data_IF_908448692318
#
_entry.id   IF_908448692318
#
_cell.length_a   1.000
_cell.length_b   1.000
_cell.length_c   1.000
_cell.angle_alpha   90.00
_cell.angle_beta   90.00
_cell.angle_gamma   90.00
#
_symmetry.space_group_name_H-M   'P 1'
#
loop_
_entity.id
_entity.type
_entity.pdbx_description
1 polymer ?
#
# COMPACT_ATOMS: atom_id res chain seq x y z
N UNK A 1 7.36 -6.98 -22.32
CA UNK A 1 6.85 -5.34 -22.35
C UNK A 1 6.50 -5.35 -20.83
N UNK A 2 5.72 -5.55 -20.25
CA UNK A 2 5.27 -5.41 -18.87
C UNK A 2 6.05 -5.51 -17.49
N UNK A 3 6.66 -6.92 -17.70
CA UNK A 3 7.51 -7.31 -16.54
C UNK A 3 9.05 -6.61 -17.11
N UNK A 4 9.42 -6.26 -18.31
CA UNK A 4 10.50 -5.34 -18.68
C UNK A 4 10.13 -3.90 -17.71
N UNK A 5 9.09 -3.03 -17.79
CA UNK A 5 9.02 -2.02 -16.99
C UNK A 5 8.99 -2.12 -15.50
N UNK A 6 8.36 -3.61 -15.18
CA UNK A 6 8.74 -3.72 -13.62
C UNK A 6 9.65 -3.96 -13.26
N UNK A 7 10.76 -4.67 -14.01
CA UNK A 7 12.50 -4.87 -14.11
C UNK A 7 12.56 -3.30 -13.88
N UNK A 8 12.60 -2.55 -15.03
CA UNK A 8 13.00 -1.01 -14.57
C UNK A 8 12.85 -0.35 -13.76
N UNK A 9 11.26 -0.44 -13.09
CA UNK A 9 10.82 0.15 -12.08
C UNK A 9 11.96 0.08 -11.08
N UNK A 10 11.90 -1.37 -10.47
CA UNK A 10 12.94 -1.96 -9.63
C UNK A 10 14.27 -1.70 -9.67
N UNK A 11 15.02 -1.26 -11.04
CA UNK A 11 16.36 -1.29 -10.88
C UNK A 11 16.45 0.22 -10.81
N UNK A 12 15.72 1.79 -11.15
CA UNK A 12 15.24 2.55 -10.87
C UNK A 12 15.51 2.97 -9.58
N UNK A 13 14.55 2.55 -8.70
CA UNK A 13 14.64 2.46 -7.21
C UNK A 13 15.74 2.21 -6.60
N UNK A 14 16.20 0.81 -7.15
CA UNK A 14 17.37 0.61 -6.36
C UNK A 14 18.69 1.60 -6.73
N UNK A 15 18.92 2.41 -8.01
CA UNK A 15 19.57 3.13 -8.52
C UNK A 15 19.45 4.83 -7.08
N UNK A 16 18.45 4.63 -7.32
CA UNK A 16 18.16 5.96 -6.40
C UNK A 16 18.31 5.78 -5.12
N UNK A 17 17.46 4.87 -4.40
CA UNK A 17 17.59 4.68 -3.27
C UNK A 17 18.92 4.29 -2.56
N UNK A 18 19.77 4.01 -3.17
CA UNK A 18 21.08 3.24 -2.97
C UNK A 18 22.11 4.85 -2.75
N UNK A 19 21.80 5.99 -3.60
CA UNK A 19 22.22 6.93 -3.07
C UNK A 19 22.49 7.58 -1.99
N UNK A 20 23.57 8.45 -1.65
CA UNK A 20 24.19 9.06 -0.15
C UNK A 20 22.37 10.18 -0.09
N UNK A 21 21.61 9.82 0.61
CA UNK A 21 20.90 10.99 1.12
C UNK A 21 21.23 12.22 2.17
N UNK A 22 20.89 13.73 1.80
CA UNK A 22 21.27 14.94 2.27
C UNK A 22 20.87 14.76 3.87
N UNK A 23 20.16 13.57 4.08
CA UNK A 23 19.64 13.51 5.60
C UNK A 23 19.25 12.47 5.88
N UNK A 24 18.34 11.46 6.81
CA UNK A 24 17.33 10.86 7.45
C UNK A 24 16.62 11.28 8.32
N UNK A 25 15.07 11.23 8.25
CA UNK A 25 13.99 11.27 9.25
C UNK A 25 13.34 9.88 9.38
N UNK A 26 13.48 9.90 10.77
CA UNK A 26 12.17 8.76 11.58
C UNK A 26 11.29 8.73 10.90
N UNK A 27 10.07 7.63 10.58
CA UNK A 27 9.23 7.71 9.64
C UNK A 27 7.57 8.54 10.72
N UNK A 28 8.28 7.90 12.04
CA UNK A 28 7.17 8.97 13.11
C UNK A 28 7.22 10.68 13.41
N UNK A 29 7.93 10.94 12.35
CA UNK A 29 8.17 12.24 12.74
C UNK A 29 7.45 12.87 11.08
N UNK A 30 7.18 12.46 10.33
CA UNK A 30 6.48 12.54 9.11
C UNK A 30 5.07 12.29 9.20
N UNK A 31 4.03 11.87 10.17
CA UNK A 31 2.81 12.11 10.35
C UNK A 31 2.83 12.40 11.55
N UNK A 32 1.06 13.03 11.11
CA UNK A 32 0.27 13.89 12.42
C UNK A 32 -0.19 12.51 13.15
N UNK A 33 -0.71 11.30 12.63
CA UNK A 33 -1.53 10.32 13.29
C UNK A 33 -1.25 9.22 12.70
N UNK A 34 -0.56 7.95 13.52
CA UNK A 34 -0.37 6.55 12.90
C UNK A 34 -0.61 5.45 14.09
N UNK A 35 -1.78 4.98 13.59
CA UNK A 35 -2.45 3.94 14.23
C UNK A 35 -2.47 2.56 13.72
N UNK A 36 -2.32 1.72 14.58
CA UNK A 36 -2.89 0.11 14.21
C UNK A 36 -4.42 0.19 14.39
N UNK A 37 -5.17 -0.62 13.09
CA UNK A 37 -6.66 -0.83 13.02
C UNK A 37 -6.92 -1.77 14.30
N UNK A 38 -8.69 -2.14 14.47
CA UNK A 38 -8.76 -3.37 14.99
C UNK A 38 -9.83 -4.07 14.53
N UNK A 39 -9.76 -5.25 14.46
CA UNK A 39 -11.26 -5.84 14.19
C UNK A 39 -11.72 -6.30 15.38
N UNK A 40 -13.20 -6.42 14.69
CA UNK A 40 -14.36 -6.47 15.77
C UNK A 40 -14.43 -8.02 16.01
N UNK A 41 -15.22 -8.68 17.29
CA UNK A 41 -14.98 -10.14 17.67
C UNK A 41 -15.61 -10.52 16.40
N UNK A 42 -14.97 -11.57 15.73
CA UNK A 42 -15.58 -12.41 14.49
C UNK A 42 -16.59 -13.00 14.65
N UNK A 43 -17.25 -13.46 15.55
CA UNK A 43 -18.67 -14.32 15.48
C UNK A 43 -19.64 -13.94 15.99
N UNK A 44 -19.45 -12.32 15.74
CA UNK A 44 -20.57 -10.96 15.88
C UNK A 44 -20.63 -10.47 14.81
N UNK A 45 -21.72 -11.13 13.78
CA UNK A 45 -22.07 -10.97 12.54
C UNK A 45 -22.94 -9.91 12.49
N UNK A 46 -23.26 -9.42 13.23
CA UNK A 46 -24.02 -7.81 13.42
C UNK A 46 -22.94 -7.11 12.76
N UNK A 47 -21.60 -6.96 13.64
CA UNK A 47 -20.38 -6.03 13.58
C UNK A 47 -19.63 -5.91 11.83
N UNK A 48 -20.38 -6.81 10.83
CA UNK A 48 -20.37 -7.22 9.44
C UNK A 48 -20.70 -6.32 8.86
N UNK A 49 -21.07 -6.40 7.51
CA UNK A 49 -22.06 -6.58 6.41
C UNK A 49 -22.30 -4.58 6.29
N UNK A 50 -22.05 -3.95 6.69
CA UNK A 50 -22.54 -2.30 6.64
C UNK A 50 -21.85 -1.61 5.85
N UNK A 51 -22.14 -0.36 5.97
CA UNK A 51 -21.46 0.72 5.22
C UNK A 51 -19.72 1.18 5.09
N UNK A 52 -19.08 0.36 6.15
CA UNK A 52 -18.00 1.08 6.67
C UNK A 52 -16.84 0.32 6.11
N UNK A 53 -15.90 0.79 4.64
CA UNK A 53 -14.94 0.43 4.20
C UNK A 53 -13.97 -0.76 5.34
N UNK A 54 -13.85 -1.95 5.08
CA UNK A 54 -12.66 -2.23 6.07
C UNK A 54 -11.42 -3.04 5.18
N UNK A 55 -10.23 -2.85 5.26
CA UNK A 55 -9.47 -3.03 4.29
C UNK A 55 -9.07 -4.65 4.55
N UNK A 56 -8.88 -5.56 3.43
CA UNK A 56 -7.94 -6.37 3.42
C UNK A 56 -6.67 -6.67 2.58
N UNK A 57 -5.88 -7.26 2.84
CA UNK A 57 -4.44 -7.61 2.42
C UNK A 57 -5.25 -8.04 0.46
N UNK A 58 -6.15 -8.79 0.72
CA UNK A 58 -6.44 -9.53 -0.94
C UNK A 58 -7.18 -8.24 -1.44
N UNK A 59 -7.38 -6.82 -0.87
CA UNK A 59 -8.02 -5.53 -1.90
C UNK A 59 -6.38 -5.15 -2.06
N UNK A 60 -5.58 -4.51 -1.39
CA UNK A 60 -4.37 -4.42 -1.61
C UNK A 60 -3.52 -5.09 -2.69
N UNK A 61 -3.37 -6.77 -2.81
CA UNK A 61 -3.15 -7.26 -3.41
C UNK A 61 -3.80 -7.13 -5.03
N UNK A 62 -5.17 -6.80 -5.14
CA UNK A 62 -5.85 -7.24 -6.52
C UNK A 62 -5.98 -5.41 -6.64
N UNK A 63 -5.72 -4.26 -6.04
CA UNK A 63 -5.73 -2.84 -6.79
C UNK A 63 -4.02 -2.49 -6.82
N UNK A 64 -3.51 -2.69 -6.22
CA UNK A 64 -1.96 -2.25 -5.70
C UNK A 64 -1.88 -1.03 -5.28
N UNK A 65 -1.17 0.02 -5.71
CA UNK A 65 -1.12 1.60 -4.58
C UNK A 65 -1.90 1.88 -4.55
N UNK A 66 -3.42 2.22 -5.36
CA UNK A 66 -4.29 2.91 -4.81
C UNK A 66 -5.88 2.28 -4.47
N UNK A 67 -6.21 2.34 -3.28
CA UNK A 67 -6.90 1.08 -2.75
C UNK A 67 -8.14 2.14 -3.19
N UNK A 68 -9.37 1.62 -3.91
CA UNK A 68 -10.65 2.91 -3.71
C UNK A 68 -12.01 1.91 -3.25
N UNK A 69 -11.82 1.14 -3.32
CA UNK A 69 -13.33 -0.30 -2.95
C UNK A 69 -12.76 -1.22 -1.99
N UNK A 70 -13.56 -2.08 -1.10
CA UNK A 70 -12.93 -3.04 -0.48
C UNK A 70 -14.32 -4.10 -0.70
N UNK A 71 -13.88 -5.10 -0.43
CA UNK A 71 -14.79 -6.51 -0.41
C UNK A 71 -15.38 -6.51 1.17
N UNK A 72 -14.76 -6.39 2.20
CA UNK A 72 -15.30 -6.04 3.25
C UNK A 72 -15.73 -5.23 3.73
N UNK A 73 -16.98 -4.83 4.64
CA UNK A 73 -17.44 -3.85 5.28
C UNK A 73 -17.95 -3.87 7.12
N UNK A 74 -17.86 -2.85 7.61
CA UNK A 74 -18.15 -3.34 8.71
C UNK A 74 -19.59 -2.28 9.26
N UNK A 75 -20.26 -2.54 10.34
CA UNK A 75 -21.32 -1.73 10.75
C UNK A 75 -21.00 -0.92 11.70
N UNK A 76 -21.86 0.05 11.62
CA UNK A 76 -21.33 1.23 12.83
C UNK A 76 -21.08 0.59 14.06
N UNK A 77 -22.11 -0.58 14.22
CA UNK A 77 -22.11 -1.20 15.78
C UNK A 77 -20.25 -1.71 15.77
N UNK A 78 -19.97 -2.36 14.66
CA UNK A 78 -18.66 -2.99 14.44
C UNK A 78 -17.73 -1.85 14.88
N UNK A 79 -17.69 -0.67 13.92
CA UNK A 79 -16.54 0.44 14.43
C UNK A 79 -16.75 0.74 15.97
N UNK A 80 -17.51 0.83 16.67
CA UNK A 80 -18.00 1.54 18.15
C UNK A 80 -17.15 0.31 18.74
N UNK A 81 -17.54 -0.85 18.97
CA UNK A 81 -17.62 -2.47 19.28
C UNK A 81 -15.65 -2.66 19.14
N UNK A 82 -15.03 -2.01 18.81
CA UNK A 82 -13.11 -2.59 18.09
C UNK A 82 -12.56 -1.31 18.24
N UNK A 83 -11.07 -1.48 18.17
CA UNK A 83 -10.13 -0.57 18.42
C UNK A 83 -9.99 -0.10 16.87
N UNK A 84 -11.16 -0.31 15.73
CA UNK A 84 -10.93 0.38 14.63
C UNK A 84 -11.05 1.62 14.33
N UNK A 85 -10.64 2.22 13.23
CA UNK A 85 -10.67 3.45 13.00
C UNK A 85 -10.91 3.98 11.53
N UNK A 86 -12.11 5.48 11.49
CA UNK A 86 -11.56 5.71 9.98
C UNK A 86 -10.70 5.93 9.43
N UNK A 87 -10.03 5.42 8.99
CA UNK A 87 -8.20 6.28 8.63
C UNK A 87 -8.97 7.25 7.23
N UNK A 88 -8.66 8.67 6.97
CA UNK A 88 -8.85 9.97 6.01
C UNK A 88 -8.26 8.97 4.97
N UNK A 89 -9.06 9.44 4.03
CA UNK A 89 -8.24 9.25 2.50
C UNK A 89 -7.35 9.83 2.60
N UNK A 90 -6.45 9.25 1.31
CA UNK A 90 -4.76 9.61 1.02
C UNK A 90 -4.23 9.80 2.24
N UNK A 91 -4.28 8.43 3.14
CA UNK A 91 -3.52 8.16 4.08
C UNK A 91 -2.49 7.27 3.38
N UNK A 92 -1.62 6.69 4.37
CA UNK A 92 -0.09 5.44 3.67
C UNK A 92 -0.47 4.18 4.93
N UNK A 93 -0.93 3.26 4.09
CA UNK A 93 -1.01 1.97 5.08
C UNK A 93 0.08 0.91 4.76
N UNK A 94 0.50 0.22 5.71
CA UNK A 94 1.61 -0.44 5.43
C UNK A 94 1.05 -1.99 6.59
N UNK A 95 1.16 -3.36 5.87
CA UNK A 95 0.52 -4.31 6.44
C UNK A 95 2.08 -4.59 7.69
N UNK A 96 1.64 -4.88 8.55
CA UNK A 96 2.37 -5.61 9.55
C UNK A 96 2.40 -7.67 9.65
N UNK A 97 1.84 -8.10 9.51
CA UNK A 97 1.49 -8.95 9.78
C UNK A 97 0.66 -9.47 7.84
N UNK A 98 1.10 -10.84 7.43
CA UNK A 98 0.42 -11.28 6.58
C UNK A 98 1.19 -10.66 4.92
N UNK A 99 2.22 -10.81 4.44
CA UNK A 99 2.60 -9.75 3.36
C UNK A 99 3.30 -8.98 4.05
N UNK A 100 4.01 -9.00 5.10
CA UNK A 100 4.76 -7.91 5.45
C UNK A 100 5.34 -6.85 5.02
N UNK A 101 5.48 -5.59 5.19
CA UNK A 101 5.53 -4.23 4.84
C UNK A 101 4.92 -4.36 3.27
N UNK A 102 4.14 -4.82 3.08
CA UNK A 102 2.80 -4.18 1.78
C UNK A 102 2.47 -2.98 1.91
N UNK A 103 2.26 -2.42 1.12
CA UNK A 103 2.13 -0.27 1.21
C UNK A 103 0.99 -0.32 0.40
N UNK A 104 0.11 0.86 0.50
CA UNK A 104 -0.81 1.38 -0.25
C UNK A 104 -1.47 2.69 -0.11
N UNK A 105 -2.24 3.49 -0.71
CA UNK A 105 -2.30 4.96 -0.40
C UNK A 105 -3.99 4.39 -0.60
N UNK A 106 -4.85 4.72 0.41
CA UNK A 106 -6.26 4.86 0.23
C UNK A 106 -7.16 5.88 -0.31
N UNK A 107 -7.93 6.02 -1.58
CA UNK A 107 -7.99 7.16 -2.33
C UNK A 107 -9.84 7.46 -1.82
N UNK A 108 -10.59 6.47 -0.69
CA UNK A 108 -11.48 6.48 0.19
C UNK A 108 -10.92 6.36 1.46
N UNK A 109 -12.01 6.97 2.58
CA UNK A 109 -11.98 6.66 3.89
C UNK A 109 -12.54 4.53 4.26
N UNK A 110 -11.41 4.83 4.85
CA UNK A 110 -11.40 2.74 5.55
C UNK A 110 -11.34 3.06 6.48
N UNK A 111 -11.50 1.62 6.87
CA UNK A 111 -11.18 1.01 8.71
C UNK A 111 -10.02 -0.31 8.46
N UNK A 112 -9.24 -0.45 8.85
CA UNK A 112 -8.23 -1.96 9.12
C UNK A 112 -8.03 -2.45 10.12
N UNK A 113 -8.05 -3.65 9.98
CA UNK A 113 -7.61 -4.52 10.95
C UNK A 113 -5.59 -4.40 11.66
N UNK A 114 -5.63 -4.99 12.95
CA UNK A 114 -4.60 -4.46 13.90
C UNK A 114 -3.38 -5.17 13.59
N UNK A 115 -3.49 -5.61 11.86
CA UNK A 115 -2.63 -6.00 10.90
C UNK A 115 -1.86 -5.16 10.30
N UNK A 116 -2.68 -4.10 10.26
CA UNK A 116 -1.85 -3.04 9.40
C UNK A 116 -1.99 -1.77 10.12
N UNK A 117 -1.04 -1.21 9.73
CA UNK A 117 -0.51 0.59 10.63
C UNK A 117 -1.01 1.31 9.01
N UNK A 118 -1.65 2.54 9.80
CA UNK A 118 -2.34 3.65 8.95
C UNK A 118 -1.87 4.79 9.62
N UNK A 119 -1.39 5.92 8.62
CA UNK A 119 -0.52 6.73 9.08
C UNK A 119 -1.00 7.85 8.10
N UNK A 120 -1.13 9.14 8.65
CA UNK A 120 -1.86 10.38 7.97
C UNK A 120 -0.65 11.34 8.25
N UNK A 121 -0.35 11.74 6.49
CA UNK A 121 1.12 12.50 6.78
C UNK A 121 1.01 14.03 6.84
N UNK A 122 2.00 14.70 7.51
CA UNK A 122 2.06 15.71 7.75
C UNK A 122 1.98 17.05 6.42
N UNK A 123 2.81 16.17 5.62
CA UNK A 123 3.15 16.78 4.18
C UNK A 123 2.80 15.60 3.31
N UNK A 124 1.41 15.80 2.84
CA UNK A 124 0.44 14.84 1.36
C UNK A 124 1.68 15.06 0.20
N UNK A 125 2.53 15.88 -0.18
CA UNK A 125 3.31 15.92 -1.05
C UNK A 125 4.57 15.04 -1.05
N UNK A 126 4.42 14.74 0.22
CA UNK A 126 5.42 13.32 0.46
C UNK A 126 4.94 12.09 0.27
N UNK A 127 3.29 11.74 -0.03
CA UNK A 127 2.47 10.68 0.30
C UNK A 127 3.11 9.35 -1.29
N UNK A 128 3.17 9.92 -2.13
CA UNK A 128 4.04 9.25 -3.05
C UNK A 128 5.26 8.86 -3.11
N UNK A 129 6.35 9.58 -2.83
CA UNK A 129 7.87 9.70 -2.37
C UNK A 129 7.68 8.22 -1.47
N UNK A 130 6.64 8.48 -0.02
CA UNK A 130 7.03 7.65 0.76
C UNK A 130 6.39 6.63 0.33
N UNK A 131 5.41 6.02 -0.54
CA UNK A 131 5.05 5.22 -1.13
C UNK A 131 5.97 4.20 -1.84
N UNK A 132 7.00 4.90 -2.63
CA UNK A 132 7.90 3.95 -3.66
C UNK A 132 9.12 4.10 -2.84
N UNK A 133 9.61 4.36 -1.87
CA UNK A 133 10.59 4.33 -0.93
C UNK A 133 10.40 3.35 0.09
N UNK A 134 9.05 2.91 0.45
CA UNK A 134 8.80 1.98 1.85
C UNK A 134 8.16 0.43 1.26
N UNK A 135 7.71 0.86 -0.41
CA UNK A 135 8.13 -0.25 -1.41
C UNK A 135 8.86 -0.92 -1.76
N UNK A 136 10.34 -0.15 -1.99
CA UNK A 136 11.81 -0.69 -2.21
C UNK A 136 12.08 -1.46 -0.97
N UNK A 137 12.02 -0.43 0.79
CA UNK A 137 12.20 -1.36 1.96
C UNK A 137 11.80 -2.48 2.06
N UNK A 138 10.27 -2.57 1.89
CA UNK A 138 9.91 -4.33 1.86
C UNK A 138 10.81 -5.22 1.06
N UNK A 139 10.72 -5.09 0.18
CA UNK A 139 11.85 -5.70 -1.01
C UNK A 139 13.51 -6.17 -0.46
N UNK A 140 14.34 -4.92 0.47
CA UNK A 140 15.54 -4.77 0.47
C UNK A 140 16.23 -5.19 1.45
N UNK A 141 14.77 -4.86 2.85
CA UNK A 141 15.25 -4.13 4.28
C UNK A 141 14.36 -5.05 5.15
N UNK A 142 13.39 -5.34 5.08
CA UNK A 142 12.27 -5.60 6.16
C UNK A 142 12.75 -7.01 6.56
N UNK A 143 12.86 -7.53 6.17
CA UNK A 143 13.81 -9.23 6.27
C UNK A 143 14.77 -8.87 7.62
N UNK A 144 15.38 -7.81 7.95
CA UNK A 144 15.84 -7.44 9.02
C UNK A 144 15.16 -7.16 10.10
N UNK A 145 14.02 -6.86 10.04
CA UNK A 145 13.11 -6.59 10.88
C UNK A 145 11.69 -7.85 11.59
N UNK A 146 11.96 -8.74 10.84
CA UNK A 146 11.80 -10.11 10.78
C UNK A 146 11.93 -10.72 12.13
N UNK A 147 11.46 -11.07 13.07
CA UNK A 147 11.57 -12.33 14.31
C UNK A 147 11.57 -13.08 13.86
N UNK A 148 12.58 -13.57 14.84
CA UNK A 148 13.16 -15.30 13.91
C UNK A 148 12.38 -15.65 15.03
N UNK A 149 10.83 -16.66 14.45
CA UNK A 149 10.14 -17.67 14.97
C UNK A 149 9.22 -17.89 13.94
N UNK A 150 8.37 -18.92 14.51
CA UNK A 150 7.28 -19.05 13.70
C UNK A 150 6.20 -18.28 12.41
N UNK A 151 6.32 -17.18 13.08
CA UNK A 151 5.31 -15.68 11.90
C UNK A 151 6.40 -14.95 11.63
N UNK A 152 6.81 -14.30 10.62
CA UNK A 152 7.93 -13.02 10.22
C UNK A 152 6.60 -11.98 10.38
N UNK A 153 6.43 -11.44 11.52
CA UNK A 153 6.16 -10.18 11.67
C UNK A 153 6.74 -8.95 11.85
N UNK A 154 5.96 -7.61 11.58
CA UNK A 154 6.61 -6.33 12.37
C UNK A 154 5.70 -5.97 13.42
N UNK A 155 5.80 -4.87 14.47
CA UNK A 155 5.00 -4.17 15.27
C UNK A 155 4.98 -2.87 14.79
N UNK A 156 4.14 -2.29 15.52
CA UNK A 156 4.20 -0.85 15.13
C UNK A 156 5.12 0.47 15.62
N UNK A 157 6.39 0.12 16.39
CA UNK A 157 7.09 0.46 16.97
C UNK A 157 8.34 0.25 15.74
N UNK A 158 8.46 -0.90 14.83
CA UNK A 158 9.28 -1.19 14.26
C UNK A 158 9.09 -0.38 13.27
N UNK A 159 7.57 -0.42 12.46
CA UNK A 159 7.08 0.86 11.23
C UNK A 159 7.45 2.22 12.12
N UNK A 160 7.02 2.67 12.93
CA UNK A 160 7.52 4.18 13.87
C UNK A 160 9.71 4.41 13.39
N UNK A 161 10.03 3.58 13.68
CA UNK A 161 11.75 3.41 13.40
C UNK A 161 12.02 3.18 12.19
N UNK A 162 11.18 3.22 11.11
CA UNK A 162 12.27 3.18 9.93
C UNK A 162 12.50 4.26 9.25
N UNK A 163 13.73 4.49 8.84
CA UNK A 163 14.68 5.84 8.35
C UNK A 163 14.11 5.54 6.71
N UNK A 164 13.63 6.54 7.15
CA UNK A 164 13.71 7.84 5.36
C UNK A 164 14.60 8.51 4.94
N UNK A 165 15.11 8.11 3.59
CA UNK A 165 15.92 9.26 3.26
C UNK A 165 15.27 10.43 2.67
N UNK A 166 16.09 11.39 2.33
CA UNK A 166 15.95 13.20 1.87
C UNK A 166 17.02 13.21 1.14
N UNK A 167 16.68 13.75 0.17
CA UNK A 167 17.16 13.88 -0.75
C UNK A 167 17.01 15.83 -1.45
N UNK A 168 15.95 16.10 -0.51
CA UNK A 168 15.85 17.75 -0.57
C UNK A 168 13.98 17.42 -1.05
N UNK A 169 13.46 18.35 -0.93
CA UNK A 169 12.33 18.12 -1.40
C UNK A 169 11.46 18.28 -3.17
N UNK A 170 12.40 19.15 -3.44
CA UNK A 170 12.62 18.82 -4.95
C UNK A 170 12.78 17.71 -5.39
N UNK A 171 14.00 17.15 -5.15
CA UNK A 171 14.37 15.56 -5.73
C UNK A 171 13.30 14.68 -5.39
N UNK A 172 13.20 14.74 -3.88
CA UNK A 172 12.15 13.79 -3.43
C UNK A 172 10.86 13.46 -4.05
N UNK A 173 10.31 14.95 -4.99
CA UNK A 173 9.27 14.56 -5.72
C UNK A 173 9.35 14.82 -7.10
N UNK A 174 10.91 14.61 -8.07
CA UNK A 174 11.16 14.45 -8.67
C UNK A 174 10.92 12.86 -8.82
N UNK A 175 12.14 11.88 -7.99
CA UNK A 175 12.17 10.57 -7.34
C UNK A 175 10.42 9.95 -7.75
N UNK A 176 9.23 10.38 -6.86
CA UNK A 176 8.39 9.91 -6.75
C UNK A 176 7.40 10.14 -8.73
N UNK A 177 7.60 11.06 -9.02
CA UNK A 177 7.00 11.57 -10.37
C UNK A 177 7.36 10.54 -11.69
N UNK A 178 8.63 10.16 -11.17
CA UNK A 178 9.94 9.01 -12.11
C UNK A 178 9.11 7.97 -12.11
N UNK A 179 8.52 7.22 -10.93
CA UNK A 179 8.37 6.09 -10.43
C UNK A 179 6.94 5.85 -10.87
N UNK A 180 5.98 6.95 -10.65
CA UNK A 180 4.73 6.90 -10.99
C UNK A 180 4.76 7.10 -12.46
N UNK A 181 5.55 7.82 -13.36
CA UNK A 181 5.28 7.88 -14.88
C UNK A 181 5.77 6.55 -15.20
N UNK A 182 6.18 5.38 -14.40
CA UNK A 182 6.56 4.27 -14.85
C UNK A 182 5.55 3.18 -14.43
N UNK A 183 5.15 3.16 -13.44
CA UNK A 183 3.62 2.94 -12.98
C UNK A 183 2.40 3.38 -14.30
N UNK A 184 2.27 4.44 -14.52
CA UNK A 184 1.34 4.82 -15.48
C UNK A 184 1.31 3.91 -16.95
N UNK A 185 2.64 3.86 -17.17
CA UNK A 185 2.84 2.82 -18.61
C UNK A 185 2.49 1.39 -18.24
N UNK A 186 2.95 0.90 -16.84
CA UNK A 186 2.89 -0.56 -16.75
C UNK A 186 0.92 -0.93 -16.14
N UNK A 187 0.23 0.30 -16.25
CA UNK A 187 -0.63 0.32 -16.09
C UNK A 187 -1.41 0.15 -17.68
N UNK A 188 -1.25 1.09 -18.33
CA UNK A 188 -2.04 1.38 -19.57
C UNK A 188 -1.38 -0.33 -19.92
N UNK A 189 -0.25 -0.70 -19.95
CA UNK A 189 -0.10 -1.67 -21.38
C UNK A 189 -0.90 -3.31 -20.71
N UNK A 190 -1.25 -2.96 -19.58
CA UNK A 190 -2.46 -4.09 -18.65
C UNK A 190 -3.26 -4.11 -19.23
N UNK A 191 -3.74 -2.12 -19.18
CA UNK A 191 -5.33 -2.12 -19.65
C UNK A 191 -5.70 -2.38 -21.29
N UNK A 192 -4.57 -2.24 -21.81
CA UNK A 192 -4.50 -2.51 -23.55
C UNK A 192 -4.57 -4.03 -23.99
N UNK A 193 -3.35 -4.95 -22.89
CA UNK A 193 -3.59 -6.18 -22.87
C UNK A 193 -4.87 -6.89 -22.32
N UNK A 194 -5.53 -6.46 -21.66
CA UNK A 194 -6.85 -6.73 -21.32
C UNK A 194 -7.71 -6.85 -22.32
N UNK A 195 -7.67 -5.75 -22.78
CA UNK A 195 -8.80 -5.42 -24.33
C UNK A 195 -8.30 -6.08 -25.34
N UNK A 196 -7.08 -6.51 -25.64
CA UNK A 196 -6.99 -7.60 -26.18
C UNK A 196 -7.51 -9.00 -26.04
N UNK A 197 -7.12 -9.32 -24.96
CA UNK A 197 -8.00 -10.66 -24.51
C UNK A 197 -9.13 -10.68 -24.53
N UNK A 198 -10.22 -9.90 -24.18
CA UNK A 198 -11.45 -9.34 -24.34
C UNK A 198 -11.85 -9.77 -26.02
N UNK A 199 -10.92 -8.82 -26.97
CA UNK A 199 -11.39 -8.68 -28.53
C UNK A 199 -11.16 -10.47 -28.83
N UNK A 200 -9.64 -11.08 -28.65
CA UNK A 200 -9.89 -12.29 -29.28
C UNK A 200 -11.37 -13.13 -28.54
N UNK A 201 -11.32 -13.25 -27.07
CA UNK A 201 -12.66 -13.98 -26.82
C UNK A 201 -13.71 -13.85 -27.46
N UNK A 202 -13.73 -12.51 -27.68
CA UNK A 202 -15.03 -12.18 -28.83
C UNK A 202 -15.30 -13.27 -30.02
N UNK A 203 -14.11 -12.90 -30.69
CA UNK A 203 -14.06 -13.27 -32.15
C UNK A 203 -14.33 -15.05 -31.88
N UNK A 204 -13.50 -15.48 -31.44
CA UNK A 204 -13.60 -17.06 -30.76
C UNK A 204 -14.98 -17.76 -30.58
N UNK A 205 -15.39 -16.72 -29.91
CA UNK A 205 -17.07 -17.01 -29.68
C UNK A 205 -17.94 -17.12 -30.87
N UNK A 206 -17.49 -16.00 -31.81
CA UNK A 206 -18.01 -16.02 -33.52
C UNK A 206 -18.21 -17.16 -33.93
N UNK A 207 -16.75 -17.14 -33.63
CA UNK A 207 -15.69 -18.88 -35.02
C UNK A 207 -17.01 -19.68 -34.65
N UNK A 208 -16.95 -20.04 -33.63
CA UNK A 208 -17.24 -21.89 -33.23
C UNK A 208 -18.74 -21.69 -32.50
N UNK A 209 -19.35 -20.71 -32.75
CA UNK A 209 -21.25 -21.04 -32.72
C UNK A 209 -21.25 -22.07 -33.74
#
# INVERSE_FOLDING_TARGET
MIRDFEVCRSAISKQVFAQEPNGWSRLDTLFSKGKAGGTPTSTNKEYYNGEIPFLSINDITKQGKYVRYTENHLSQSGLENSSAWVVPKYSLIMSMYASVGLVTINEIPITTSQAMFAMQLKDKDLLDYLYYYLSYFKYRHIHKYLETGTQSNINADIVRGIMIPTYGHSRNMEIASTLQGIDVKIDNELSVLKLFNRQKNYLLSQIFI
#
